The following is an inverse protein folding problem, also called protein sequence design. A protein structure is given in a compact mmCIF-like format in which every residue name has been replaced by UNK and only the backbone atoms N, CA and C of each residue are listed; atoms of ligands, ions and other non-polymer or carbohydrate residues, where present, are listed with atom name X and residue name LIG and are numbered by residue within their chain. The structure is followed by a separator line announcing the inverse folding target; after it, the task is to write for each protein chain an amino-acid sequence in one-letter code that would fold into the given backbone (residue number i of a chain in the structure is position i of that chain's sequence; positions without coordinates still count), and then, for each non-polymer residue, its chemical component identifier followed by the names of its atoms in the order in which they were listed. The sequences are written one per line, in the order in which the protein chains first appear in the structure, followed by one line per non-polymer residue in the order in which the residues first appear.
data_IF_477325191264
#
_entry.id   IF_477325191264
#
_cell.length_a   1.000
_cell.length_b   1.000
_cell.length_c   1.000
_cell.angle_alpha   90.00
_cell.angle_beta   90.00
_cell.angle_gamma   90.00
#
_symmetry.space_group_name_H-M   'P 1'
#
loop_
_entity.id
_entity.type
_entity.pdbx_description
1 polymer ?
#
# COMPACT_ATOMS: atom_id res chain seq x y z
N UNK A 1 -6.91 9.49 -12.98
CA UNK A 1 -6.66 7.99 -14.09
C UNK A 1 -7.12 8.66 -15.29
N UNK A 2 -8.42 8.43 -15.88
CA UNK A 2 -8.98 8.16 -17.18
C UNK A 2 -9.24 9.95 -17.66
N UNK A 3 -9.44 10.78 -16.29
CA UNK A 3 -9.37 12.54 -16.78
C UNK A 3 -7.79 12.85 -17.06
N UNK A 4 -6.78 12.46 -16.17
CA UNK A 4 -5.65 12.96 -16.45
C UNK A 4 -5.08 12.50 -18.20
N UNK A 5 -4.85 11.40 -18.60
CA UNK A 5 -5.07 10.37 -19.74
C UNK A 5 -5.82 11.21 -21.21
N UNK A 6 -7.02 11.28 -20.81
CA UNK A 6 -7.70 12.01 -21.84
C UNK A 6 -7.77 13.78 -22.25
N UNK A 7 -7.02 14.68 -21.42
CA UNK A 7 -6.24 16.13 -21.07
C UNK A 7 -5.28 15.75 -20.86
N UNK A 8 -4.19 16.43 -21.55
CA UNK A 8 -2.67 15.99 -21.38
C UNK A 8 -2.43 17.54 -20.27
N UNK A 9 -3.35 18.46 -20.38
CA UNK A 9 -2.88 19.77 -19.89
C UNK A 9 -3.23 19.44 -18.27
N UNK A 10 -4.09 18.61 -17.88
CA UNK A 10 -5.08 18.48 -16.81
C UNK A 10 -4.22 17.44 -16.26
N UNK A 11 -3.48 16.45 -16.79
CA UNK A 11 -2.19 15.64 -16.39
C UNK A 11 -1.07 16.44 -15.83
N UNK A 12 -0.24 17.32 -16.63
CA UNK A 12 0.77 18.22 -16.13
C UNK A 12 0.42 19.26 -15.21
N UNK A 13 -0.68 19.98 -15.17
CA UNK A 13 -0.49 20.92 -14.64
C UNK A 13 -1.41 20.53 -12.93
N UNK A 14 -2.01 19.61 -13.27
CA UNK A 14 -3.02 19.36 -11.86
C UNK A 14 -2.74 18.23 -11.05
N UNK A 15 -2.68 17.27 -12.15
CA UNK A 15 -2.94 15.51 -11.47
C UNK A 15 -1.26 15.48 -10.77
N UNK A 16 -0.72 15.32 -12.05
CA UNK A 16 0.79 14.90 -11.85
C UNK A 16 1.28 15.73 -10.44
N UNK A 17 0.79 16.87 -10.27
CA UNK A 17 1.36 17.44 -8.96
C UNK A 17 1.03 17.09 -7.71
N UNK A 18 -0.45 17.24 -8.21
CA UNK A 18 -1.46 16.44 -6.74
C UNK A 18 -1.03 14.85 -6.52
N UNK A 19 -0.60 14.07 -7.56
CA UNK A 19 -0.22 12.76 -6.69
C UNK A 19 1.08 12.50 -6.58
N UNK A 20 2.86 13.63 -7.20
CA UNK A 20 3.30 14.31 -6.48
C UNK A 20 3.45 14.52 -4.82
N UNK A 21 2.90 15.42 -4.79
CA UNK A 21 2.52 16.04 -3.39
C UNK A 21 1.58 14.79 -2.35
N UNK A 22 0.71 13.87 -2.66
CA UNK A 22 0.14 12.83 -2.39
C UNK A 22 1.35 11.64 -1.71
N UNK A 23 2.79 11.54 -2.63
CA UNK A 23 3.42 10.24 -2.34
C UNK A 23 4.59 11.02 -1.26
N UNK A 24 4.98 12.21 -1.54
CA UNK A 24 5.77 12.75 -0.70
C UNK A 24 6.08 13.21 0.48
N UNK A 25 4.22 13.77 0.63
CA UNK A 25 4.46 14.18 2.23
C UNK A 25 4.00 13.09 3.06
N UNK A 26 4.72 12.69 4.44
CA UNK A 26 4.95 11.90 5.01
C UNK A 26 3.65 10.99 5.47
N UNK A 27 3.76 9.98 5.79
CA UNK A 27 2.19 8.85 6.32
C UNK A 27 1.66 9.61 7.48
N UNK A 28 2.70 10.05 8.37
CA UNK A 28 1.74 10.68 9.40
C UNK A 28 1.30 12.25 9.21
N UNK A 29 1.72 12.83 8.64
CA UNK A 29 1.18 14.20 8.13
C UNK A 29 -0.07 13.94 7.65
N UNK A 30 -0.68 12.99 7.08
CA UNK A 30 -1.90 12.72 6.46
C UNK A 30 -2.65 12.30 7.38
N UNK A 31 -2.41 12.48 8.55
CA UNK A 31 -3.26 11.16 9.87
C UNK A 31 -3.90 12.71 10.40
N UNK A 32 -2.71 14.05 10.68
CA UNK A 32 -3.08 14.83 11.46
C UNK A 32 -4.34 15.51 10.95
N UNK A 33 -4.44 15.68 9.88
CA UNK A 33 -5.40 16.39 9.65
C UNK A 33 -6.90 15.75 9.39
N UNK A 34 -6.90 14.51 9.35
CA UNK A 34 -8.19 13.54 9.58
C UNK A 34 -8.31 13.45 11.03
N UNK A 35 -7.71 13.00 11.57
CA UNK A 35 -7.66 13.03 13.27
C UNK A 35 -8.69 14.55 13.75
N UNK A 36 -7.78 15.41 13.29
CA UNK A 36 -9.17 17.10 13.53
C UNK A 36 -9.83 16.96 12.67
N UNK A 37 -10.42 15.95 11.97
CA UNK A 37 -12.25 16.65 11.52
C UNK A 37 -12.84 14.98 11.71
N UNK A 38 -12.42 14.17 12.70
CA UNK A 38 -13.05 12.66 12.14
C UNK A 38 -13.05 12.24 13.38
N UNK A 39 -11.78 12.84 14.44
CA UNK A 39 -11.42 12.06 15.63
C UNK A 39 -10.75 10.60 15.38
N UNK A 40 -10.13 10.74 16.31
CA UNK A 40 -9.61 8.95 16.36
C UNK A 40 -10.67 8.11 15.90
N UNK A 41 -11.01 8.03 14.92
CA UNK A 41 -11.98 6.61 13.97
C UNK A 41 -11.38 6.02 13.09
N UNK A 42 -11.65 4.56 13.12
CA UNK A 42 -10.92 4.07 11.97
C UNK A 42 -11.72 4.67 10.50
N UNK A 43 -13.04 5.35 10.41
CA UNK A 43 -12.65 6.46 9.32
C UNK A 43 -11.58 6.93 8.88
N UNK A 44 -11.12 7.46 9.87
CA UNK A 44 -10.30 8.81 9.80
C UNK A 44 -9.20 7.65 9.31
N UNK A 45 -8.43 6.65 9.20
CA UNK A 45 -7.88 6.29 8.85
C UNK A 45 -7.89 5.60 7.37
N UNK A 46 -9.44 4.78 7.32
CA UNK A 46 -9.62 4.26 6.01
C UNK A 46 -9.46 5.44 5.19
N UNK A 47 -10.04 6.66 4.90
CA UNK A 47 -9.51 8.06 4.26
C UNK A 47 -8.04 8.05 4.24
N UNK A 48 -7.67 8.44 5.44
CA UNK A 48 -6.18 8.49 5.15
C UNK A 48 -5.15 7.85 4.24
N UNK A 49 -5.78 6.36 4.31
CA UNK A 49 -5.30 5.04 3.53
C UNK A 49 -5.80 5.28 2.08
N UNK A 50 -7.06 5.44 1.82
CA UNK A 50 -7.55 5.47 0.42
C UNK A 50 -6.54 7.15 -0.39
N UNK A 51 -6.49 8.47 0.40
CA UNK A 51 -5.50 9.29 -0.13
C UNK A 51 -4.31 8.81 -0.78
N UNK A 52 -3.74 8.09 0.10
CA UNK A 52 -2.56 7.73 0.23
C UNK A 52 -1.63 6.43 -0.84
N UNK A 53 -3.00 5.17 -0.90
CA UNK A 53 -3.19 4.61 -2.40
C UNK A 53 -3.55 5.15 -3.58
N UNK A 54 -4.27 5.88 -3.51
CA UNK A 54 -4.80 6.47 -4.95
C UNK A 54 -3.75 7.32 -5.73
N UNK A 55 -2.34 7.62 -5.49
CA UNK A 55 -1.58 7.81 -6.58
C UNK A 55 -1.08 6.87 -7.09
N UNK A 56 -0.63 5.30 -7.06
CA UNK A 56 -0.05 4.36 -8.00
C UNK A 56 -1.19 4.26 -8.38
N UNK A 57 -2.57 3.86 -8.50
CA UNK A 57 -3.67 3.72 -8.88
C UNK A 57 -4.21 4.75 -10.55
N UNK A 58 -3.85 5.93 -10.06
CA UNK A 58 -3.74 6.94 -11.05
C UNK A 58 -2.98 6.52 -12.08
N UNK A 59 -1.74 6.84 -11.98
CA UNK A 59 -0.38 6.44 -12.90
C UNK A 59 -0.75 5.25 -13.44
N UNK A 60 -0.93 3.90 -12.60
CA UNK A 60 -0.98 2.71 -13.66
C UNK A 60 -1.95 2.65 -14.51
N UNK A 61 -3.29 3.26 -14.23
CA UNK A 61 -4.21 3.71 -15.28
C UNK A 61 -3.72 4.66 -16.46
N UNK A 62 -3.47 5.90 -15.97
CA UNK A 62 -2.49 6.76 -17.35
C UNK A 62 -1.42 6.21 -17.92
N UNK A 63 -0.81 5.09 -17.33
CA UNK A 63 0.39 4.33 -17.97
C UNK A 63 -0.40 3.39 -19.12
N UNK A 64 -1.19 2.14 -18.07
CA UNK A 64 -2.35 1.57 -18.84
C UNK A 64 -2.77 1.72 -20.37
N UNK A 65 -3.28 2.66 -19.82
CA UNK A 65 -4.41 3.35 -21.39
C UNK A 65 -3.32 4.57 -22.70
N UNK A 66 -1.99 4.45 -22.25
CA UNK A 66 -1.20 5.24 -23.11
C UNK A 66 -0.49 4.18 -23.64
N UNK A 67 -0.38 2.67 -22.96
CA UNK A 67 0.82 1.79 -23.29
C UNK A 67 -0.85 0.66 -24.81
N UNK A 68 -2.05 1.21 -24.74
CA UNK A 68 -3.06 0.61 -25.61
C UNK A 68 -2.53 0.99 -26.96
N UNK A 69 -2.18 0.15 -28.10
CA UNK A 69 -1.64 -0.01 -29.13
C UNK A 69 -2.77 0.86 -30.48
N UNK A 70 -2.55 2.06 -31.38
CA UNK A 70 -2.98 2.64 -31.80
C UNK A 70 -4.29 2.02 -32.38
N UNK A 71 -4.04 1.08 -33.32
CA UNK A 71 -4.62 0.14 -34.31
C UNK A 71 -5.95 -0.65 -33.68
N UNK A 72 -6.25 -0.73 -32.33
CA UNK A 72 -6.90 -0.80 -31.55
C UNK A 72 -7.87 0.07 -31.65
N UNK A 73 -7.58 1.21 -30.67
CA UNK A 73 -8.51 2.80 -31.10
C UNK A 73 -8.95 2.60 -32.66
N UNK A 74 -8.04 2.65 -33.63
CA UNK A 74 -8.88 2.74 -34.46
C UNK A 74 -9.81 1.64 -35.51
N UNK A 75 -9.58 0.50 -34.97
CA UNK A 75 -10.38 -0.58 -34.99
C UNK A 75 -12.15 -0.07 -34.14
N UNK A 76 -11.50 0.44 -33.13
CA UNK A 76 -13.20 0.50 -32.49
C UNK A 76 -13.86 1.71 -32.99
N UNK A 77 -13.25 2.76 -33.91
CA UNK A 77 -13.58 3.81 -34.09
C UNK A 77 -14.36 2.84 -35.28
N UNK A 78 -13.69 2.88 -36.57
CA UNK A 78 -14.03 1.93 -37.32
C UNK A 78 -15.73 1.05 -37.36
N UNK A 79 -15.30 0.31 -36.23
CA UNK A 79 -16.39 -0.45 -35.72
C UNK A 79 -17.78 0.76 -35.25
N UNK A 80 -17.79 1.47 -35.07
CA UNK A 80 -18.71 2.67 -35.06
C UNK A 80 -19.17 2.85 -33.45
N UNK A 81 -17.97 2.48 -32.61
CA UNK A 81 -18.46 3.06 -30.85
C UNK A 81 -18.01 4.23 -30.81
N UNK A 82 -19.42 4.75 -29.50
CA UNK A 82 -19.55 5.62 -29.26
C UNK A 82 -18.18 5.56 -27.93
N UNK A 83 -17.35 6.89 -27.80
CA UNK A 83 -16.83 7.33 -26.72
C UNK A 83 -16.59 6.69 -25.63
N UNK A 84 -18.02 6.57 -24.81
CA UNK A 84 -18.19 5.62 -23.82
C UNK A 84 -17.76 4.06 -24.20
N UNK A 85 -18.55 3.45 -25.29
CA UNK A 85 -18.19 2.29 -25.44
C UNK A 85 -17.09 2.01 -25.92
N UNK A 86 -16.17 2.78 -26.66
CA UNK A 86 -14.35 2.66 -26.87
C UNK A 86 -13.65 2.92 -25.10
N UNK A 87 -13.99 3.66 -24.67
CA UNK A 87 -13.12 3.57 -22.95
C UNK A 87 -13.94 2.16 -22.47
N UNK A 88 -15.37 1.76 -22.15
CA UNK A 88 -15.27 0.70 -20.92
C UNK A 88 -15.36 -0.72 -21.62
N UNK A 89 -15.30 -0.87 -22.86
CA UNK A 89 -15.35 -2.01 -23.51
C UNK A 89 -14.08 -2.45 -24.61
N UNK A 90 -13.53 -1.31 -24.72
CA UNK A 90 -11.91 -1.60 -25.66
C UNK A 90 -10.67 -1.28 -25.08
N UNK A 91 -10.58 -0.19 -24.57
CA UNK A 91 -9.00 0.89 -23.92
C UNK A 91 -9.12 -0.18 -22.17
N UNK A 92 -9.83 0.19 -21.68
CA UNK A 92 -9.98 -0.21 -20.10
C UNK A 92 -9.87 -1.83 -20.66
N UNK A 93 -10.36 -2.86 -20.94
CA UNK A 93 -10.50 -4.13 -20.95
C UNK A 93 -8.96 -4.59 -21.93
N UNK A 94 -8.50 -3.61 -22.76
CA UNK A 94 -6.79 -4.04 -23.47
C UNK A 94 -5.75 -3.48 -22.20
N UNK A 95 -6.18 -2.48 -21.50
CA UNK A 95 -5.33 -2.16 -20.34
C UNK A 95 -5.43 -2.62 -18.94
N UNK A 96 -6.15 -3.97 -18.93
CA UNK A 96 -6.58 -4.65 -17.55
C UNK A 96 -4.66 -5.15 -17.33
N UNK A 97 -4.30 -6.02 -17.76
CA UNK A 97 -2.70 -6.33 -16.90
C UNK A 97 -2.04 -4.89 -16.24
N UNK A 98 -2.04 -3.64 -16.80
CA UNK A 98 -1.13 -2.68 -16.35
C UNK A 98 -2.00 -2.34 -15.13
N UNK A 99 -3.40 -2.31 -15.39
CA UNK A 99 -4.39 -1.40 -14.20
C UNK A 99 -4.42 -2.77 -12.95
N UNK A 100 -4.22 -3.76 -13.25
CA UNK A 100 -3.80 -5.24 -12.16
C UNK A 100 -2.54 -4.69 -11.51
N UNK A 101 -1.70 -4.49 -12.27
CA UNK A 101 -0.73 -4.00 -11.38
C UNK A 101 -0.64 -2.40 -10.14
N UNK A 102 -1.75 -1.29 -11.19
CA UNK A 102 -2.02 -0.19 -10.27
C UNK A 102 -2.79 -1.36 -9.04
N UNK A 103 -3.58 -1.64 -8.85
CA UNK A 103 -4.25 -2.74 -8.21
C UNK A 103 -3.57 -3.18 -6.94
N UNK A 104 -2.50 -3.84 -7.20
CA UNK A 104 -1.28 -4.71 -6.66
C UNK A 104 -1.11 -3.67 -5.46
N UNK A 105 -0.43 -2.96 -6.16
CA UNK A 105 0.16 -1.32 -5.36
C UNK A 105 -0.45 -0.71 -4.39
N UNK A 106 -2.10 -0.78 -4.76
CA UNK A 106 -3.01 -0.56 -3.79
C UNK A 106 -3.18 -1.08 -2.74
N UNK A 107 -3.42 -2.21 -2.90
CA UNK A 107 -3.72 -3.03 -1.91
C UNK A 107 -2.12 -3.18 -1.01
N UNK A 108 -1.00 -3.17 -1.61
CA UNK A 108 0.65 -3.25 -0.51
C UNK A 108 0.36 -2.13 0.27
N UNK A 109 0.32 -0.94 -0.42
CA UNK A 109 0.38 0.41 0.41
C UNK A 109 -1.12 0.46 1.43
N UNK A 110 -2.26 0.00 0.94
CA UNK A 110 -3.34 -0.25 2.17
C UNK A 110 -3.17 -0.80 3.35
N UNK A 111 -2.33 -2.15 2.61
CA UNK A 111 -1.83 -2.90 4.12
C UNK A 111 -1.12 -2.49 5.13
N UNK A 112 0.62 -2.09 4.81
CA UNK A 112 1.13 -1.14 5.34
C UNK A 112 0.40 0.06 6.10
N UNK A 113 -0.03 0.82 5.32
CA UNK A 113 -1.60 2.12 6.12
C UNK A 113 -1.71 1.46 7.54
N UNK A 114 -1.87 -0.03 7.23
CA UNK A 114 -3.17 -0.50 8.54
C UNK A 114 -2.26 -0.39 10.03
N UNK A 115 -1.07 -0.87 9.97
CA UNK A 115 -0.07 -0.67 10.61
C UNK A 115 -0.08 0.80 11.78
N UNK A 116 0.31 1.78 10.56
CA UNK A 116 0.46 3.17 10.78
C UNK A 116 -0.86 3.87 11.41
N UNK A 117 -2.26 3.62 10.72
CA UNK A 117 -3.30 3.69 11.33
C UNK A 117 -3.54 3.16 12.66
N UNK A 118 -3.39 2.26 13.10
CA UNK A 118 -2.92 1.34 14.13
C UNK A 118 -2.79 2.37 15.50
N UNK A 119 -1.79 2.94 14.68
CA UNK A 119 -0.47 3.61 15.86
C UNK A 119 -1.54 5.29 16.71
N UNK A 120 -2.75 5.50 15.62
CA UNK A 120 -3.28 6.92 15.93
C UNK A 120 -4.80 6.00 16.53
N UNK A 121 -5.18 4.88 16.74
CA UNK A 121 -6.11 4.48 17.59
C UNK A 121 -7.16 3.70 16.62
N UNK A 122 -7.01 3.76 15.53
CA UNK A 122 -8.05 2.89 14.62
C UNK A 122 -8.23 1.38 14.84
N UNK A 123 -7.36 0.88 15.86
CA UNK A 123 -7.75 -0.62 16.20
C UNK A 123 -6.94 -1.58 15.44
N UNK A 124 -7.59 -3.01 15.79
CA UNK A 124 -7.24 -3.62 14.69
C UNK A 124 -5.56 -4.77 15.15
N UNK A 125 -5.16 -5.38 14.15
CA UNK A 125 -4.46 -6.49 14.64
C UNK A 125 -3.18 -5.49 14.33
N UNK A 126 -2.97 -4.34 13.72
CA UNK A 126 -1.66 -3.09 14.38
C UNK A 126 -1.81 -2.83 15.55
N UNK A 127 -2.58 -2.55 16.68
CA UNK A 127 -2.70 -2.07 17.63
C UNK A 127 -2.38 -2.94 18.83
N UNK A 128 -2.45 -4.55 18.26
CA UNK A 128 -1.89 -5.15 19.29
C UNK A 128 -0.37 -5.54 18.82
N UNK A 129 0.00 -5.50 17.83
CA UNK A 129 1.42 -4.92 17.72
C UNK A 129 1.93 -4.38 18.66
N UNK A 130 1.39 -2.69 18.14
CA UNK A 130 2.11 -1.66 18.75
C UNK A 130 1.88 -1.93 20.90
N UNK A 131 0.55 -2.95 20.45
CA UNK A 131 0.40 -2.71 22.77
C UNK A 131 1.06 -3.44 23.24
N UNK A 132 1.88 -4.85 22.66
CA UNK A 132 3.10 -6.03 22.48
C UNK A 132 4.28 -5.12 23.13
N UNK A 133 4.30 -4.05 21.75
CA UNK A 133 6.03 -3.57 22.37
C UNK A 133 6.20 -2.50 22.68
N UNK A 134 5.02 -2.29 23.69
CA UNK A 134 5.33 -0.94 24.49
C UNK A 134 4.98 -1.79 25.68
N UNK A 135 4.44 -3.05 25.66
CA UNK A 135 4.46 -3.62 26.87
C UNK A 135 5.84 -4.72 27.05
N UNK A 136 6.62 -4.17 26.39
CA UNK A 136 7.95 -5.39 26.03
C UNK A 136 7.94 -6.45 25.75
N UNK A 137 6.53 -7.12 25.85
CA UNK A 137 6.11 -8.65 25.46
C UNK A 137 6.65 -9.07 23.99
N UNK A 138 7.42 -9.26 23.87
CA UNK A 138 8.73 -9.79 22.35
C UNK A 138 7.83 -10.86 21.57
N UNK A 139 7.72 -11.72 22.81
CA UNK A 139 6.52 -12.85 21.98
C UNK A 139 5.24 -12.63 21.08
N UNK A 140 4.63 -11.95 21.89
CA UNK A 140 2.73 -11.43 21.58
C UNK A 140 3.48 -10.53 20.28
N UNK A 141 4.59 -9.38 20.41
CA UNK A 141 4.69 -8.84 19.35
C UNK A 141 4.69 -9.71 18.07
N UNK A 142 5.93 -10.83 18.12
CA UNK A 142 6.13 -11.29 16.80
C UNK A 142 5.28 -11.64 16.49
N UNK A 143 4.26 -12.82 17.17
CA UNK A 143 3.15 -13.34 17.04
C UNK A 143 1.84 -12.40 16.31
N UNK A 144 1.59 -11.15 16.27
CA UNK A 144 1.02 -10.41 16.29
C UNK A 144 1.04 -10.06 14.65
N UNK A 145 2.41 -9.58 14.84
CA UNK A 145 3.29 -9.23 13.15
C UNK A 145 3.57 -10.24 12.22
N UNK A 146 3.56 -11.54 12.45
CA UNK A 146 3.60 -12.61 11.87
C UNK A 146 2.26 -12.61 11.15
N UNK A 147 1.22 -12.70 11.93
CA UNK A 147 -0.71 -12.86 11.24
C UNK A 147 -0.42 -11.71 10.17
N UNK A 148 0.39 -10.17 10.46
CA UNK A 148 -0.09 -9.13 9.92
C UNK A 148 0.43 -9.34 8.09
N UNK A 149 1.80 -10.59 8.16
CA UNK A 149 2.49 -10.75 7.24
C UNK A 149 1.82 -11.68 6.88
N UNK A 150 1.38 -12.49 7.02
CA UNK A 150 0.48 -13.91 6.82
C UNK A 150 -0.69 -13.41 5.85
N UNK A 151 -1.29 -12.57 6.61
CA UNK A 151 -2.19 -11.89 5.97
C UNK A 151 -1.66 -10.64 4.29
N UNK A 152 -0.57 -10.02 4.90
CA UNK A 152 -0.46 -9.95 3.15
C UNK A 152 0.16 -10.27 2.43
N UNK A 153 1.28 -11.55 2.70
CA UNK A 153 1.26 -12.02 1.92
C UNK A 153 0.31 -13.45 1.28
N UNK A 154 -1.31 -13.70 1.32
CA UNK A 154 -2.03 -14.45 1.27
C UNK A 154 -2.86 -13.20 0.13
N UNK A 155 -2.68 -12.27 0.84
CA UNK A 155 -3.66 -11.09 -0.22
C UNK A 155 -2.83 -10.53 -1.53
N UNK A 156 -1.12 -10.76 -1.63
CA UNK A 156 -0.71 -10.28 -2.82
C UNK A 156 -0.85 -11.69 -3.60
N UNK A 157 -0.29 -12.68 -2.67
CA UNK A 157 -0.56 -14.13 -3.96
C UNK A 157 -1.89 -14.21 -4.49
N UNK A 158 -2.97 -13.71 -3.85
CA UNK A 158 -4.39 -13.86 -4.32
C UNK A 158 -4.58 -12.90 -5.49
N UNK A 159 -3.95 -11.56 -5.56
CA UNK A 159 -3.89 -10.31 -6.16
C UNK A 159 -3.22 -10.84 -7.98
N UNK A 160 -2.13 -11.37 -7.47
CA UNK A 160 -0.99 -12.18 -8.37
C UNK A 160 -1.18 -13.15 -9.58
N UNK A 161 -2.34 -14.22 -8.56
CA UNK A 161 -2.98 -14.99 -9.19
C UNK A 161 -4.48 -14.73 -10.01
N UNK A 162 -4.73 -13.45 -10.11
CA UNK A 162 -5.96 -13.06 -10.69
C UNK A 162 -5.40 -12.27 -11.70
N UNK A 163 -4.29 -11.54 -11.67
CA UNK A 163 -3.35 -10.75 -12.72
C UNK A 163 -2.84 -12.09 -13.79
N UNK A 164 -2.24 -12.84 -13.40
CA UNK A 164 -1.75 -14.14 -14.06
C UNK A 164 -2.79 -14.94 -14.80
N UNK A 165 -3.78 -15.06 -14.61
CA UNK A 165 -5.21 -15.94 -14.67
C UNK A 165 -5.77 -15.25 -16.05
N UNK A 166 -5.62 -13.45 -16.46
CA UNK A 166 -6.04 -12.73 -17.27
C UNK A 166 -5.11 -12.45 -18.45
N UNK A 167 -3.74 -12.80 -17.94
CA UNK A 167 -2.82 -12.38 -18.85
C UNK A 167 -2.69 -13.47 -19.81
N UNK A 168 -3.32 -14.90 -19.65
CA UNK A 168 -3.32 -16.32 -20.35
C UNK A 168 -4.13 -16.38 -21.38
N UNK A 169 -4.90 -15.82 -21.75
CA UNK A 169 -5.97 -15.39 -22.78
C UNK A 169 -6.75 -16.43 -22.62
N UNK A 170 -7.24 -16.86 -21.33
CA UNK A 170 -7.94 -18.85 -21.20
C UNK A 170 -9.38 -17.89 -20.90
N UNK A 171 -9.76 -16.46 -21.29
CA UNK A 171 -11.37 -16.05 -21.46
C UNK A 171 -11.66 -16.48 -22.46
N UNK A 172 -11.43 -17.61 -23.76
CA UNK A 172 -11.90 -17.78 -25.25
C UNK A 172 -12.88 -17.99 -24.96
N UNK A 173 -14.04 -18.38 -23.79
CA UNK A 173 -15.07 -18.92 -23.91
C UNK A 173 -16.52 -17.55 -23.27
N UNK A 174 -16.83 -17.85 -24.63
CA UNK A 174 -18.71 -16.98 -25.11
C UNK A 174 -19.26 -16.21 -24.01
N UNK A 175 -20.09 -15.49 -24.98
CA UNK A 175 -20.78 -14.18 -24.70
C UNK A 175 -22.24 -14.56 -23.81
N UNK A 176 -22.12 -15.62 -23.06
CA UNK A 176 -22.62 -16.25 -21.66
C UNK A 176 -21.92 -16.91 -20.59
N UNK A 177 -21.25 -16.27 -19.94
CA UNK A 177 -20.45 -15.85 -18.41
C UNK A 177 -21.52 -15.89 -17.81
N UNK A 178 -21.61 -16.98 -17.15
CA UNK A 178 -22.76 -16.99 -15.99
C UNK A 178 -21.98 -16.19 -14.68
N UNK A 179 -23.20 -15.37 -14.01
CA UNK A 179 -22.41 -14.28 -13.16
C UNK A 179 -21.52 -15.00 -12.23
N UNK A 180 -20.72 -13.74 -11.81
CA UNK A 180 -19.80 -14.02 -10.65
C UNK A 180 -20.16 -15.14 -9.25
N UNK A 181 -21.21 -15.03 -8.92
CA UNK A 181 -21.87 -16.17 -7.91
C UNK A 181 -21.91 -17.48 -8.92
N UNK A 182 -22.05 -17.36 -9.73
CA UNK A 182 -21.89 -19.24 -10.41
C UNK A 182 -20.40 -19.46 -11.22
N UNK A 183 -19.57 -18.31 -11.49
CA UNK A 183 -18.44 -18.63 -11.66
C UNK A 183 -17.11 -18.89 -10.52
N UNK A 184 -17.88 -18.38 -8.88
CA UNK A 184 -16.57 -19.09 -7.73
C UNK A 184 -17.50 -19.13 -6.59
N UNK A 185 -18.08 -20.15 -6.99
CA UNK A 185 -19.37 -20.48 -5.62
C UNK A 185 -18.92 -20.99 -4.74
N UNK A 186 -17.60 -21.26 -4.15
CA UNK A 186 -17.11 -21.52 -2.78
C UNK A 186 -16.42 -20.36 -2.62
N UNK A 187 -16.10 -18.85 -3.23
CA UNK A 187 -15.90 -17.42 -3.20
C UNK A 187 -16.57 -16.68 -2.59
N UNK A 188 -18.00 -16.60 -3.21
CA UNK A 188 -19.20 -15.82 -2.83
C UNK A 188 -19.87 -16.68 -1.88
N UNK A 189 -19.75 -17.92 -1.19
CA UNK A 189 -20.26 -18.08 0.05
C UNK A 189 -19.50 -18.48 0.65
N UNK A 190 -17.90 -18.05 0.70
CA UNK A 190 -17.17 -17.68 1.68
C UNK A 190 -17.45 -16.01 2.08
N UNK A 191 -17.84 -15.52 1.10
CA UNK A 191 -18.17 -14.06 1.37
C UNK A 191 -19.28 -13.78 1.99
N UNK A 192 -20.13 -14.45 1.64
CA UNK A 192 -21.93 -14.58 2.21
C UNK A 192 -21.81 -14.62 3.43
N UNK A 193 -21.17 -15.61 3.74
CA UNK A 193 -21.11 -16.49 5.12
C UNK A 193 -20.14 -15.55 6.22
N UNK A 194 -19.26 -14.56 5.48
CA UNK A 194 -18.62 -13.53 5.96
C UNK A 194 -19.36 -12.28 6.39
N UNK A 195 -20.33 -11.88 5.66
CA UNK A 195 -21.06 -10.93 5.62
C UNK A 195 -22.53 -11.48 6.49
N UNK A 196 -22.89 -12.46 6.38
CA UNK A 196 -23.99 -12.92 7.18
C UNK A 196 -23.31 -13.22 8.77
N UNK A 197 -22.02 -13.37 9.04
CA UNK A 197 -21.70 -13.50 10.46
C UNK A 197 -21.34 -12.48 11.07
N UNK A 198 -20.79 -11.41 10.25
CA UNK A 198 -20.30 -10.02 10.79
C UNK A 198 -21.79 -9.08 10.91
N UNK A 199 -23.03 -9.09 10.02
CA UNK A 199 -24.49 -8.64 10.40
C UNK A 199 -24.67 -9.02 11.77
N UNK A 200 -24.76 -10.55 11.80
CA UNK A 200 -25.34 -11.26 13.30
C UNK A 200 -24.49 -10.95 14.60
N UNK A 201 -23.36 -11.05 14.08
CA UNK A 201 -22.61 -10.17 15.38
C UNK A 201 -22.65 -8.46 15.85
N UNK A 202 -23.69 -7.95 15.08
CA UNK A 202 -24.53 -6.32 15.54
C UNK A 202 -25.53 -7.13 16.26
N UNK A 203 -26.34 -8.07 16.44
CA UNK A 203 -27.42 -8.58 16.87
C UNK A 203 -26.99 -9.38 17.93
N UNK A 204 -26.24 -9.76 17.78
CA UNK A 204 -25.92 -10.80 18.70
C UNK A 204 -24.32 -10.51 19.64
N UNK A 205 -23.76 -10.39 21.03
CA UNK A 205 -22.33 -10.21 20.77
C UNK A 205 -21.60 -11.52 21.04
N UNK A 206 -22.56 -12.27 21.41
CA UNK A 206 -21.95 -13.96 20.76
C UNK A 206 -21.23 -14.03 19.84
N UNK A 207 -21.81 -13.63 18.45
CA UNK A 207 -20.72 -14.06 17.39
C UNK A 207 -19.87 -12.59 16.56
N UNK A 208 -19.82 -11.42 17.96
CA UNK A 208 -18.77 -10.19 17.56
C UNK A 208 -17.38 -10.77 18.24
N UNK A 209 -17.00 -11.77 19.33
CA UNK A 209 -16.06 -11.89 19.16
C UNK A 209 -15.70 -13.52 19.18
N UNK A 210 -14.86 -13.91 19.01
CA UNK A 210 -13.76 -15.39 18.62
C UNK A 210 -14.32 -15.82 20.40
N UNK A 211 -14.68 -16.66 21.21
CA UNK A 211 -14.58 -16.83 22.88
C UNK A 211 -12.83 -17.08 22.57
N UNK A 212 -12.21 -16.91 23.44
CA UNK A 212 -10.70 -17.16 24.18
C UNK A 212 -10.40 -19.01 24.47
N UNK A 213 -11.30 -19.51 24.42
CA UNK A 213 -11.02 -20.83 24.17
C UNK A 213 -10.36 -21.58 23.30
N UNK A 214 -10.73 -20.86 21.90
CA UNK A 214 -10.97 -21.17 20.59
C UNK A 214 -9.49 -20.48 19.81
N UNK A 215 -9.06 -19.69 20.66
CA UNK A 215 -7.44 -18.60 20.72
C UNK A 215 -6.70 -19.58 20.93
N UNK A 216 -5.76 -20.01 19.18
CA UNK A 216 -4.41 -20.63 19.74
C UNK A 216 -3.15 -19.42 19.62
N UNK A 217 -2.44 -19.66 20.44
CA UNK A 217 -1.58 -18.58 20.60
C UNK A 217 0.16 -19.38 20.71
N UNK A 218 1.04 -18.79 19.79
CA UNK A 218 2.19 -18.72 19.12
C UNK A 218 3.10 -18.09 20.37
N UNK A 219 2.81 -16.97 20.49
CA UNK A 219 3.61 -15.98 21.23
C UNK A 219 4.52 -16.95 22.57
N UNK A 220 4.11 -18.12 23.46
CA UNK A 220 5.41 -18.61 24.10
C UNK A 220 6.60 -19.50 23.45
N UNK A 221 6.25 -19.71 22.24
CA UNK A 221 7.64 -20.25 21.15
C UNK A 221 8.29 -19.08 20.43
N UNK A 222 8.07 -17.92 20.31
CA UNK A 222 8.39 -17.12 19.92
C UNK A 222 9.28 -16.03 20.88
N UNK A 223 8.47 -16.31 21.88
CA UNK A 223 9.48 -15.31 23.67
C UNK A 223 10.48 -16.20 23.89
N UNK A 224 10.38 -17.94 23.59
CA UNK A 224 11.35 -19.15 24.06
C UNK A 224 12.81 -18.80 22.77
N UNK A 225 12.26 -18.36 22.06
CA UNK A 225 13.06 -18.29 20.94
C UNK A 225 13.55 -17.09 21.12
N UNK A 226 13.47 -16.08 20.88
CA UNK A 226 13.85 -14.55 20.97
C UNK A 226 14.90 -14.74 22.55
N UNK A 227 14.19 -14.97 24.19
CA UNK A 227 14.98 -15.34 24.91
C UNK A 227 16.21 -16.41 24.56
N UNK A 228 16.05 -17.54 24.03
CA UNK A 228 17.37 -18.77 23.75
C UNK A 228 18.21 -17.35 22.64
N UNK A 229 17.96 -16.76 21.54
CA UNK A 229 18.89 -15.77 20.73
C UNK A 229 19.23 -14.59 21.91
N UNK A 230 18.77 -14.16 22.72
CA UNK A 230 19.33 -13.37 23.32
C UNK A 230 21.12 -13.70 24.61
N UNK A 231 20.11 -14.66 25.13
CA UNK A 231 20.94 -14.82 26.01
C UNK A 231 22.27 -16.04 25.38
N UNK A 232 22.06 -16.66 24.66
CA UNK A 232 23.38 -17.00 23.66
C UNK A 232 24.54 -16.06 22.89
N UNK A 233 23.63 -15.49 22.56
CA UNK A 233 24.42 -14.55 21.23
C UNK A 233 24.73 -12.90 22.00
N UNK A 234 24.42 -12.81 23.20
CA UNK A 234 24.31 -11.27 23.59
C UNK A 234 25.69 -10.61 23.92
N UNK A 235 26.98 -11.29 24.14
CA UNK A 235 28.10 -10.92 24.01
C UNK A 235 28.38 -10.84 22.38
N UNK A 236 28.23 -11.44 21.94
CA UNK A 236 28.33 -11.14 20.28
C UNK A 236 27.90 -9.88 19.67
N UNK A 237 26.21 -9.77 20.25
CA UNK A 237 25.33 -9.08 19.87
C UNK A 237 25.91 -7.92 20.29
N UNK A 238 26.11 -7.70 21.60
CA UNK A 238 26.48 -5.90 22.68
C UNK A 238 27.85 -6.09 21.71
N UNK A 239 28.43 -6.75 21.19
CA UNK A 239 30.42 -5.89 20.79
C UNK A 239 29.66 -5.44 19.45
N UNK A 240 29.12 -6.20 18.61
CA UNK A 240 28.49 -6.18 17.33
C UNK A 240 27.79 -4.22 17.70
N UNK A 241 27.08 -4.38 18.43
CA UNK A 241 25.98 -2.70 19.00
C UNK A 241 26.92 -1.29 18.91
N UNK A 242 27.98 -2.29 20.24
CA UNK A 242 29.11 -1.03 20.34
C UNK A 242 30.01 -0.62 19.18
N UNK A 243 31.21 -1.86 18.33
CA UNK A 243 31.34 -1.52 17.55
C UNK A 243 30.60 -0.65 15.99
N UNK A 244 29.82 -0.82 16.04
CA UNK A 244 28.66 -0.34 15.22
C UNK A 244 28.33 1.25 15.46
N UNK A 245 27.71 1.65 16.69
CA UNK A 245 27.87 2.69 17.48
C UNK A 245 28.78 3.59 17.30
N UNK A 246 29.85 3.54 17.93
CA UNK A 246 31.13 4.18 17.91
C UNK A 246 32.08 4.58 16.51
N UNK A 247 32.31 3.15 15.68
CA UNK A 247 32.80 3.39 14.29
C UNK A 247 32.08 3.64 13.31
N UNK A 248 30.58 3.80 13.51
CA UNK A 248 30.05 3.59 12.00
C UNK A 248 29.00 5.38 12.41
N UNK A 249 27.68 4.61 12.97
CA UNK A 249 26.87 5.66 13.24
C UNK A 249 27.31 6.78 13.90
N UNK A 250 27.79 7.24 14.59
CA UNK A 250 28.73 8.04 15.37
C UNK A 250 29.65 9.20 14.37
N UNK A 251 30.23 9.19 14.15
CA UNK A 251 31.05 9.53 12.76
C UNK A 251 30.39 10.06 11.59
N UNK A 252 29.05 9.22 11.15
CA UNK A 252 28.53 9.62 10.08
C UNK A 252 27.62 10.29 10.66
N UNK A 253 26.90 10.33 11.53
CA UNK A 253 25.95 11.54 12.23
C UNK A 253 26.67 13.07 12.49
N UNK A 254 28.17 12.29 13.04
CA UNK A 254 28.94 13.70 13.18
C UNK A 254 28.98 14.13 11.93
N UNK A 255 29.13 13.57 10.87
CA UNK A 255 29.75 14.50 9.39
C UNK A 255 28.32 14.90 8.93
N UNK A 256 27.18 14.49 8.86
CA UNK A 256 25.82 14.55 8.63
C UNK A 256 25.35 16.25 9.30
N UNK A 257 26.02 16.09 10.75
CA UNK A 257 25.38 17.24 11.74
C UNK A 257 26.60 18.59 11.15
N UNK A 258 27.73 18.01 11.25
CA UNK A 258 28.47 19.05 10.96
C UNK A 258 28.43 19.76 9.50
N UNK A 259 27.62 19.26 8.16
CA UNK A 259 27.29 20.04 7.04
C UNK A 259 26.36 20.90 6.70
N UNK A 260 26.81 22.25 7.06
CA UNK A 260 26.20 23.21 6.51
C UNK A 260 25.55 23.09 6.01
N UNK A 261 23.79 23.51 6.17
CA UNK A 261 22.88 23.26 5.96
C UNK A 261 22.81 24.11 4.59
N UNK A 262 23.44 25.01 4.10
CA UNK A 262 23.52 25.78 3.18
C UNK A 262 24.65 25.41 2.07
N UNK A 263 25.57 24.83 2.46
CA UNK A 263 26.71 23.78 1.80
C UNK A 263 25.76 22.83 0.71
N UNK A 264 24.97 22.17 1.64
CA UNK A 264 23.55 21.10 0.99
C UNK A 264 23.11 22.03 -0.15
N UNK A 265 22.52 22.80 0.17
CA UNK A 265 21.54 23.82 -0.62
C UNK A 265 22.49 23.72 -2.22
N UNK A 266 23.45 24.20 -1.63
CA UNK A 266 23.95 24.90 -2.85
C UNK A 266 25.31 23.90 -3.59
N UNK A 267 25.39 22.77 -2.74
CA UNK A 267 25.90 21.46 -3.76
C UNK A 267 25.01 21.46 -4.74
N UNK A 268 23.27 21.28 -4.17
CA UNK A 268 22.24 20.26 -5.12
C UNK A 268 21.91 21.56 -5.70
N UNK A 269 22.06 22.93 -5.97
CA UNK A 269 22.06 23.81 -6.76
C UNK A 269 23.07 24.08 -7.69
N UNK A 270 24.53 23.51 -7.83
CA UNK A 270 25.40 23.56 -8.66
C UNK A 270 25.20 22.10 -9.41
N UNK A 271 24.79 21.15 -8.82
CA UNK A 271 24.42 19.77 -8.89
C UNK A 271 23.26 19.98 -10.60
N UNK A 272 22.11 20.61 -9.91
CA UNK A 272 21.27 21.08 -10.76
C UNK A 272 21.14 21.82 -11.81
N UNK A 273 22.35 22.63 -11.55
CA UNK A 273 22.84 23.57 -12.38
C UNK A 273 23.66 22.58 -13.92
N UNK A 274 24.45 21.96 -13.59
CA UNK A 274 25.09 21.29 -14.32
C UNK A 274 23.94 20.17 -15.05
N UNK A 275 23.30 18.96 -14.82
CA UNK A 275 22.58 18.72 -15.07
C UNK A 275 21.43 19.05 -15.91
N UNK A 276 20.55 20.10 -15.93
CA UNK A 276 19.61 20.68 -16.38
C UNK A 276 19.41 22.33 -16.40
N UNK A 277 20.21 23.31 -16.39
CA UNK A 277 20.71 24.20 -16.50
C UNK A 277 20.04 24.99 -15.05
N UNK A 278 19.76 26.34 -15.58
CA UNK A 278 19.36 27.18 -14.60
C UNK A 278 17.88 27.47 -13.87
N UNK A 279 17.49 26.53 -14.44
CA UNK A 279 15.66 26.32 -13.66
C UNK A 279 15.72 25.17 -13.03
N UNK A 280 16.41 24.48 -12.95
CA UNK A 280 16.07 23.32 -12.12
C UNK A 280 17.63 23.36 -10.68
N UNK A 281 18.22 24.44 -10.87
CA UNK A 281 19.54 24.69 -9.96
C UNK A 281 18.46 26.10 -9.37
N UNK A 282 17.40 26.73 -9.45
CA UNK A 282 16.65 27.73 -9.19
C UNK A 282 15.23 26.91 -8.20
N UNK A 283 15.34 25.64 -8.47
CA UNK A 283 14.08 25.04 -8.19
C UNK A 283 14.53 24.30 -6.73
N UNK A 284 15.72 24.20 -6.87
CA UNK A 284 16.48 23.29 -5.82
C UNK A 284 17.23 24.05 -4.67
N UNK A 285 17.70 24.96 -5.13
CA UNK A 285 17.97 26.00 -4.11
C UNK A 285 17.00 27.11 -3.50
N UNK A 286 15.95 26.85 -3.67
CA UNK A 286 14.63 27.88 -3.43
C UNK A 286 14.11 26.70 -2.36
#
# INVERSE_FOLDING_TARGET
GIWAWRKPWAERLIVSPALDLMQTIPTFAYLIPMLLLFGNSPVSAMIATAIFATPPMVRATMLGLTRVPLEIGEFSDMAGCTARQKLWRVLLPSARPTLMVGVNQVIMLALNMVIIASMIGAGGLGYDVLLALRALKVGEAMEAGLAIVALAIALDRLSQAIAHKQATGNDRRSATSPGFWRRYPNLTLAIAILAVTTLLGLFVPAFAAVPKAITFTTAPLWKAAVNWVTINFFDIIEAFRVALILNVLNPVRAFCEGFPWLGAVFLLGLAGYQLSGLRLAALVAA
#
